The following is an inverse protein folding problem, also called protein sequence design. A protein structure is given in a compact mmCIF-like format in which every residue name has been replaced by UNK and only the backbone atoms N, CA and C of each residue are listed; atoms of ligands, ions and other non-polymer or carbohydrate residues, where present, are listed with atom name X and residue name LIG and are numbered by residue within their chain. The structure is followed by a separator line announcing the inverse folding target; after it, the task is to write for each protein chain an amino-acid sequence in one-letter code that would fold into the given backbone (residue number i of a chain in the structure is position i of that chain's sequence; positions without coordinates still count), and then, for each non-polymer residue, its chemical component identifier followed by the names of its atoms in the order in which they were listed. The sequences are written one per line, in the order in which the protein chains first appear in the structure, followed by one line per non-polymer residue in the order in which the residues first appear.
data_IF_032593330568
#
_entry.id   IF_032593330568
#
_cell.length_a   1.000
_cell.length_b   1.000
_cell.length_c   1.000
_cell.angle_alpha   90.00
_cell.angle_beta   90.00
_cell.angle_gamma   90.00
#
_symmetry.space_group_name_H-M   'P 1'
#
loop_
_entity.id
_entity.type
_entity.pdbx_description
1 polymer ?
#
# COMPACT_ATOMS: atom_id res chain seq x y z
N UNK A 1 59.87 8.23 29.77
CA UNK A 1 59.53 7.15 28.62
C UNK A 1 58.88 8.16 27.77
N UNK A 2 59.07 8.19 26.41
CA UNK A 2 58.82 9.25 25.72
C UNK A 2 57.26 8.94 25.20
N UNK A 3 56.15 9.97 25.91
CA UNK A 3 54.93 9.77 25.64
C UNK A 3 54.72 9.98 23.98
N UNK A 4 54.66 8.44 23.26
CA UNK A 4 53.88 8.40 22.25
C UNK A 4 52.62 9.14 22.30
N UNK A 5 52.41 10.08 21.33
CA UNK A 5 50.81 10.46 21.23
C UNK A 5 50.21 10.04 20.41
N UNK A 6 49.58 8.99 20.94
CA UNK A 6 48.48 8.28 20.21
C UNK A 6 47.11 9.14 20.00
N UNK A 7 47.34 9.35 18.50
CA UNK A 7 45.97 9.94 17.62
C UNK A 7 44.91 9.00 17.80
N UNK A 8 43.46 9.11 18.12
CA UNK A 8 42.44 7.99 18.13
C UNK A 8 41.37 8.80 16.70
N UNK A 9 41.76 9.50 16.03
CA UNK A 9 40.63 10.41 15.18
C UNK A 9 40.38 9.03 14.29
N UNK A 10 39.13 9.02 13.54
CA UNK A 10 38.46 7.67 12.98
C UNK A 10 37.57 8.05 12.35
N UNK A 11 37.23 7.90 11.21
CA UNK A 11 35.66 7.75 10.56
C UNK A 11 35.51 5.94 10.79
N UNK A 12 34.54 5.98 10.78
CA UNK A 12 33.40 4.93 10.27
C UNK A 12 32.68 4.92 9.21
N UNK A 13 33.50 4.13 8.25
CA UNK A 13 32.46 3.91 6.54
C UNK A 13 31.67 3.62 6.76
N UNK A 14 31.37 2.14 7.32
CA UNK A 14 30.39 1.16 7.28
C UNK A 14 30.06 0.42 8.69
N UNK A 15 29.07 0.22 9.06
CA UNK A 15 28.62 -0.21 10.28
C UNK A 15 27.06 -1.27 10.27
N UNK A 16 27.26 -1.85 10.09
CA UNK A 16 25.64 -2.87 10.20
C UNK A 16 25.69 -4.04 10.66
N UNK A 17 24.73 -4.74 11.26
CA UNK A 17 24.64 -6.38 11.46
C UNK A 17 23.62 -6.91 10.73
N UNK A 18 23.82 -7.96 10.25
CA UNK A 18 23.33 -8.91 9.70
C UNK A 18 23.42 -8.60 7.93
N UNK A 19 22.19 -8.95 7.26
CA UNK A 19 22.16 -8.48 5.78
C UNK A 19 21.69 -7.20 5.67
N UNK A 20 21.99 -6.77 4.70
CA UNK A 20 21.34 -5.18 3.83
C UNK A 20 20.39 -5.20 3.43
N UNK A 21 19.41 -4.73 4.41
CA UNK A 21 18.10 -4.40 3.83
C UNK A 21 17.47 -3.00 3.21
N UNK A 22 16.66 -2.48 2.68
CA UNK A 22 16.66 -1.77 1.89
C UNK A 22 15.33 -0.75 2.85
N UNK A 23 15.72 0.56 3.26
CA UNK A 23 14.89 1.60 4.42
C UNK A 23 15.68 1.56 5.56
N UNK A 24 16.75 0.75 5.88
CA UNK A 24 17.17 0.46 7.36
C UNK A 24 18.80 1.75 6.95
N UNK A 25 18.38 2.80 8.23
CA UNK A 25 19.64 3.76 8.30
C UNK A 25 20.54 3.46 9.34
N UNK A 26 22.07 3.21 9.39
CA UNK A 26 23.02 2.86 10.04
C UNK A 26 23.36 4.16 10.93
N UNK A 27 23.26 4.93 12.24
CA UNK A 27 23.14 5.56 12.86
C UNK A 27 24.31 5.92 12.59
N UNK A 28 25.69 5.00 12.77
CA UNK A 28 27.23 5.08 12.67
C UNK A 28 28.08 5.46 11.33
N UNK A 29 27.12 4.73 10.49
CA UNK A 29 27.58 4.80 9.49
C UNK A 29 27.72 6.48 8.52
N UNK A 30 29.31 6.61 7.98
CA UNK A 30 29.66 7.87 8.24
C UNK A 30 30.05 8.55 9.13
N UNK A 31 29.79 8.67 10.22
CA UNK A 31 30.35 9.39 11.27
C UNK A 31 32.33 9.48 11.75
N UNK A 32 32.03 10.72 11.71
CA UNK A 32 33.84 11.04 12.04
C UNK A 32 34.10 11.60 13.43
N UNK A 33 34.76 11.33 14.45
CA UNK A 33 35.49 11.87 15.29
C UNK A 33 36.97 11.97 14.83
N UNK A 34 37.26 13.52 15.52
CA UNK A 34 39.02 14.03 15.36
C UNK A 34 39.08 13.81 16.73
N UNK A 35 40.19 13.44 17.14
CA UNK A 35 40.72 13.49 18.68
C UNK A 35 41.71 14.90 18.71
N UNK A 36 41.27 15.55 19.86
CA UNK A 36 41.57 16.78 19.77
C UNK A 36 42.76 16.55 21.23
N UNK A 37 42.54 15.40 21.77
CA UNK A 37 43.78 15.52 22.79
C UNK A 37 44.62 14.10 22.71
N UNK A 38 45.90 13.27 23.38
CA UNK A 38 46.42 12.32 23.11
C UNK A 38 45.59 11.05 24.36
N UNK A 39 45.63 9.87 23.91
CA UNK A 39 45.49 8.79 24.70
C UNK A 39 43.90 8.93 25.35
N UNK A 40 42.61 9.08 24.03
CA UNK A 40 41.70 9.50 23.86
C UNK A 40 40.90 7.99 23.99
N UNK A 41 39.72 7.25 25.08
CA UNK A 41 39.14 6.38 24.71
C UNK A 41 37.55 7.13 24.27
N UNK A 42 37.49 5.99 23.24
CA UNK A 42 36.21 6.37 22.45
C UNK A 42 35.35 4.95 22.49
N UNK A 43 34.24 4.94 23.36
CA UNK A 43 33.25 4.06 23.39
C UNK A 43 31.68 4.16 22.72
N UNK A 44 31.48 3.36 22.12
CA UNK A 44 30.34 3.19 21.52
C UNK A 44 29.60 1.83 21.92
N UNK A 45 28.45 2.51 22.82
CA UNK A 45 27.08 1.83 23.09
C UNK A 45 26.17 1.33 22.31
N UNK A 46 25.84 0.37 21.94
CA UNK A 46 25.54 0.15 20.54
C UNK A 46 24.39 -0.94 21.11
N UNK A 47 22.68 -0.62 20.98
CA UNK A 47 21.89 -1.72 21.18
C UNK A 47 21.33 -1.86 20.15
N UNK A 48 21.43 -3.16 19.59
CA UNK A 48 20.85 -4.53 18.61
C UNK A 48 19.75 -4.60 18.72
N UNK A 49 18.37 -3.83 17.54
CA UNK A 49 17.27 -4.59 17.50
C UNK A 49 16.65 -5.21 16.36
N UNK A 50 16.47 -7.11 16.93
CA UNK A 50 16.08 -7.68 15.64
C UNK A 50 14.98 -6.53 15.09
N UNK A 51 14.96 -7.10 13.45
CA UNK A 51 13.47 -6.59 12.93
C UNK A 51 13.47 -7.58 11.69
N UNK A 52 11.87 -7.67 11.72
CA UNK A 52 11.47 -8.56 11.16
C UNK A 52 10.37 -8.25 10.02
N UNK A 53 10.72 -8.35 8.60
CA UNK A 53 10.34 -7.96 7.64
C UNK A 53 9.51 -9.14 6.94
N UNK A 54 8.04 -9.00 6.79
CA UNK A 54 7.72 -9.78 6.65
C UNK A 54 6.93 -9.00 5.24
N UNK A 55 7.34 -9.59 3.94
CA UNK A 55 6.50 -9.30 2.64
C UNK A 55 5.57 -10.55 2.33
N UNK A 56 4.81 -9.95 1.19
CA UNK A 56 3.95 -11.07 0.72
C UNK A 56 4.86 -12.25 0.18
N UNK A 57 5.95 -12.17 -0.64
CA UNK A 57 6.81 -13.51 -0.82
C UNK A 57 7.74 -13.66 -0.28
N UNK A 58 7.95 -12.61 0.67
CA UNK A 58 9.19 -12.37 0.68
C UNK A 58 9.47 -12.35 2.58
N UNK A 59 9.90 -13.33 3.49
CA UNK A 59 10.54 -13.11 4.63
C UNK A 59 12.09 -12.95 5.06
N UNK A 60 12.38 -11.25 4.95
CA UNK A 60 13.92 -11.16 5.46
C UNK A 60 14.27 -11.00 7.02
N UNK A 61 15.02 -11.40 7.64
CA UNK A 61 15.60 -10.90 9.19
C UNK A 61 16.56 -9.39 8.49
N UNK A 62 16.72 -8.25 9.86
CA UNK A 62 17.31 -7.29 9.48
C UNK A 62 17.66 -7.24 11.20
N UNK A 63 18.66 -6.29 11.12
CA UNK A 63 18.94 -5.43 12.64
C UNK A 63 18.76 -4.05 12.32
N UNK A 64 18.18 -3.33 13.23
CA UNK A 64 18.33 -2.37 13.80
C UNK A 64 19.60 -1.94 15.13
N UNK A 65 19.87 -0.42 14.73
CA UNK A 65 20.77 -0.48 16.37
C UNK A 65 20.51 1.02 16.77
N UNK A 66 20.70 1.45 18.12
CA UNK A 66 21.23 2.43 18.28
C UNK A 66 22.18 2.99 18.85
N UNK A 67 22.76 3.96 19.55
CA UNK A 67 23.98 4.06 19.91
C UNK A 67 24.22 5.28 20.67
N UNK A 68 25.14 5.15 20.95
CA UNK A 68 25.52 6.32 22.27
C UNK A 68 26.81 6.13 22.41
N UNK A 69 27.39 7.44 22.42
CA UNK A 69 28.87 7.52 22.16
C UNK A 69 28.99 7.76 23.99
N UNK A 70 30.61 7.52 24.37
CA UNK A 70 31.13 8.29 25.71
C UNK A 70 32.37 8.23 25.10
N UNK A 71 33.20 9.75 25.55
CA UNK A 71 34.81 9.68 25.13
C UNK A 71 35.20 10.12 26.37
N UNK A 72 36.41 9.53 26.93
CA UNK A 72 36.96 10.12 27.89
C UNK A 72 38.59 9.72 27.58
N UNK A 73 39.44 10.95 28.21
CA UNK A 73 40.57 11.17 28.03
C UNK A 73 41.48 10.51 29.13
N UNK A 74 42.47 9.74 28.77
CA UNK A 74 42.96 8.68 29.93
C UNK A 74 44.52 9.75 29.73
N UNK A 75 44.30 10.22 31.00
CA UNK A 75 45.54 10.85 31.87
C UNK A 75 45.70 9.94 33.23
N UNK A 76 47.23 9.29 33.05
CA UNK A 76 47.61 8.71 34.69
C UNK A 76 47.77 9.15 35.68
N UNK A 77 47.78 10.43 35.52
CA UNK A 77 48.70 11.63 36.95
C UNK A 77 47.28 12.53 36.88
N UNK A 78 45.66 11.90 36.76
CA UNK A 78 44.92 12.77 37.24
C UNK A 78 43.66 11.79 37.69
N UNK A 79 44.21 10.79 37.60
CA UNK A 79 44.01 9.08 38.18
C UNK A 79 42.86 8.80 37.11
N UNK A 80 42.67 8.94 36.14
CA UNK A 80 41.89 8.38 34.82
C UNK A 80 42.87 7.09 34.69
N UNK A 81 42.60 5.80 35.05
CA UNK A 81 43.25 4.59 35.00
C UNK A 81 42.20 4.08 33.80
N UNK A 82 42.72 3.79 32.78
CA UNK A 82 42.10 2.99 31.86
C UNK A 82 43.36 3.06 30.38
N UNK A 83 42.45 1.68 29.75
CA UNK A 83 43.69 1.52 28.57
C UNK A 83 42.90 2.61 26.82
N UNK A 84 43.41 3.52 26.65
CA UNK A 84 43.26 4.39 25.35
C UNK A 84 43.02 3.71 24.26
N UNK A 85 41.63 3.96 23.35
CA UNK A 85 41.24 3.02 22.26
C UNK A 85 40.15 3.63 21.72
N UNK A 86 38.90 2.69 20.63
CA UNK A 86 38.16 2.89 19.96
C UNK A 86 37.63 1.38 20.46
N UNK A 87 36.40 1.53 21.05
CA UNK A 87 35.70 0.41 21.85
C UNK A 87 34.28 0.34 21.44
N UNK A 88 34.15 -0.75 20.31
CA UNK A 88 32.46 -1.22 20.44
C UNK A 88 31.96 -1.95 21.49
N UNK A 89 30.51 -1.83 22.15
CA UNK A 89 29.89 -2.77 22.95
C UNK A 89 28.76 -2.86 22.41
N UNK A 90 28.49 -3.76 22.07
CA UNK A 90 27.05 -4.42 21.55
C UNK A 90 26.00 -5.01 22.37
N UNK A 91 24.93 -4.99 23.05
CA UNK A 91 24.01 -5.35 23.26
C UNK A 91 22.94 -5.95 23.12
N UNK A 92 21.77 -7.14 22.89
CA UNK A 92 20.73 -7.16 22.58
C UNK A 92 19.72 -7.33 22.66
N UNK A 93 18.90 -6.01 22.59
CA UNK A 93 17.43 -5.61 23.11
C UNK A 93 16.70 -6.86 23.06
N UNK A 94 15.71 -6.72 23.76
CA UNK A 94 15.02 -7.98 24.35
C UNK A 94 13.42 -7.31 23.65
N UNK A 95 13.57 -6.10 22.84
CA UNK A 95 12.65 -5.98 21.99
C UNK A 95 12.51 -6.70 20.53
N UNK A 96 11.49 -6.52 19.16
CA UNK A 96 11.82 -6.91 18.66
C UNK A 96 10.66 -6.29 17.66
N UNK A 97 11.21 -5.58 15.97
CA UNK A 97 10.49 -4.59 15.57
C UNK A 97 9.44 -5.58 14.34
N UNK A 98 8.49 -6.03 14.32
CA UNK A 98 7.80 -6.14 13.29
C UNK A 98 7.07 -5.49 12.11
N UNK A 99 7.71 -5.98 10.79
CA UNK A 99 7.23 -4.67 9.81
C UNK A 99 6.52 -5.76 8.91
N UNK A 100 5.21 -5.59 8.78
CA UNK A 100 4.09 -6.14 8.00
C UNK A 100 3.64 -5.44 7.06
N UNK A 101 3.80 -6.02 5.82
CA UNK A 101 3.19 -4.86 4.60
C UNK A 101 1.42 -5.34 4.88
N UNK A 102 0.77 -4.86 4.80
CA UNK A 102 -1.12 -4.61 4.63
C UNK A 102 -1.11 -3.86 3.22
N UNK A 103 -2.41 -4.57 2.84
CA UNK A 103 -2.60 -4.51 1.64
C UNK A 103 -4.19 -4.45 1.83
N UNK A 104 -4.33 -3.03 0.87
CA UNK A 104 -6.05 -2.92 1.08
C UNK A 104 -6.84 -4.78 0.45
N UNK A 105 -7.57 -5.64 0.77
CA UNK A 105 -8.30 -6.64 0.30
C UNK A 105 -9.29 -6.42 -0.59
N UNK A 106 -8.82 -7.53 -1.92
CA UNK A 106 -9.81 -6.90 -2.94
C UNK A 106 -11.38 -6.44 -2.60
N UNK A 107 -12.01 -7.22 -1.57
CA UNK A 107 -13.68 -6.96 -0.88
C UNK A 107 -13.74 -5.31 -0.85
N UNK A 108 -12.63 -4.75 -0.45
CA UNK A 108 -12.81 -3.27 0.11
C UNK A 108 -12.57 -2.25 -1.75
N UNK A 109 -11.72 -2.66 -2.41
CA UNK A 109 -11.81 -2.38 -4.13
C UNK A 109 -13.03 -2.96 -4.32
N UNK A 110 -13.56 -3.93 -4.34
CA UNK A 110 -15.07 -4.02 -4.96
C UNK A 110 -16.24 -3.17 -4.93
N UNK A 111 -15.76 -3.31 -3.52
CA UNK A 111 -17.27 -2.22 -2.66
C UNK A 111 -16.76 -0.69 -2.81
N UNK A 112 -15.96 -0.07 -3.27
CA UNK A 112 -15.58 1.18 -3.94
C UNK A 112 -16.05 1.31 -5.16
N UNK A 113 -15.60 0.03 -6.08
CA UNK A 113 -15.93 0.07 -7.84
C UNK A 113 -17.75 0.08 -7.70
N UNK A 114 -18.07 -0.47 -6.86
CA UNK A 114 -19.70 -1.10 -6.97
C UNK A 114 -20.40 0.64 -6.50
N UNK A 115 -19.92 1.03 -5.70
CA UNK A 115 -20.24 2.37 -5.62
C UNK A 115 -20.14 3.59 -6.05
N UNK A 116 -19.05 3.67 -6.88
CA UNK A 116 -18.73 4.67 -8.29
C UNK A 116 -19.50 4.43 -9.03
N UNK A 117 -19.62 2.95 -9.64
CA UNK A 117 -20.94 3.06 -11.14
C UNK A 117 -22.12 3.24 -10.29
N UNK A 118 -22.89 2.94 -9.49
CA UNK A 118 -24.30 3.15 -8.85
C UNK A 118 -23.86 4.62 -8.59
N UNK A 119 -23.06 5.27 -7.90
CA UNK A 119 -23.42 6.29 -7.79
C UNK A 119 -23.48 7.32 -9.24
N UNK A 120 -22.33 7.07 -10.36
CA UNK A 120 -22.74 7.35 -11.61
C UNK A 120 -24.12 7.70 -12.20
N UNK A 121 -25.08 6.17 -11.90
CA UNK A 121 -26.42 6.14 -12.50
C UNK A 121 -27.09 6.79 -12.17
N UNK A 122 -27.23 6.61 -10.60
CA UNK A 122 -28.23 7.95 -10.17
C UNK A 122 -27.62 8.96 -10.32
N UNK A 123 -26.91 9.56 -10.53
CA UNK A 123 -26.07 11.13 -11.00
C UNK A 123 -26.57 11.61 -12.58
N UNK A 124 -26.83 10.51 -13.29
CA UNK A 124 -27.30 10.49 -14.95
C UNK A 124 -28.73 10.64 -14.80
N UNK A 125 -29.82 10.03 -13.88
CA UNK A 125 -30.92 10.22 -13.72
C UNK A 125 -31.11 11.51 -12.93
N UNK A 126 -30.55 12.08 -12.08
CA UNK A 126 -30.88 12.81 -11.86
C UNK A 126 -30.18 14.36 -12.52
N UNK A 127 -29.54 14.18 -13.75
CA UNK A 127 -28.58 15.44 -14.31
C UNK A 127 -29.43 15.54 -15.22
N UNK A 128 -30.73 14.55 -15.57
CA UNK A 128 -31.32 14.16 -16.78
C UNK A 128 -32.60 15.22 -16.20
N UNK A 129 -32.70 14.72 -15.13
CA UNK A 129 -34.27 15.33 -14.33
C UNK A 129 -34.13 16.63 -14.17
N UNK A 130 -33.16 16.97 -14.00
CA UNK A 130 -32.49 19.01 -13.66
C UNK A 130 -32.72 19.46 -15.06
N UNK A 131 -32.02 18.67 -16.36
CA UNK A 131 -32.65 19.41 -17.50
C UNK A 131 -33.88 19.77 -17.63
N UNK A 132 -34.49 18.45 -17.92
CA UNK A 132 -35.64 18.37 -18.22
C UNK A 132 -36.64 19.49 -17.55
N UNK A 133 -36.08 19.82 -15.93
CA UNK A 133 -37.09 20.66 -14.99
C UNK A 133 -36.76 22.15 -15.99
N UNK A 134 -35.24 22.26 -15.81
CA UNK A 134 -34.73 23.72 -16.28
C UNK A 134 -36.20 23.67 -17.66
N UNK A 135 -35.51 23.22 -18.81
CA UNK A 135 -36.12 23.16 -20.30
C UNK A 135 -37.85 23.92 -19.84
N UNK A 136 -38.12 22.98 -19.60
CA UNK A 136 -39.43 23.04 -19.19
C UNK A 136 -40.28 24.19 -18.61
N UNK A 137 -39.13 24.29 -17.79
CA UNK A 137 -39.43 26.37 -16.80
C UNK A 137 -38.58 27.24 -18.00
N UNK A 138 -37.93 26.99 -18.82
CA UNK A 138 -37.76 27.79 -19.41
C UNK A 138 -38.60 27.92 -20.91
N UNK A 139 -39.11 26.75 -21.40
CA UNK A 139 -39.82 26.97 -22.62
C UNK A 139 -41.90 27.36 -21.91
N UNK A 140 -41.87 27.30 -20.70
CA UNK A 140 -43.13 27.53 -20.47
C UNK A 140 -43.21 29.34 -20.08
N UNK A 141 -41.75 30.06 -19.84
CA UNK A 141 -41.92 31.20 -19.37
C UNK A 141 -41.04 32.03 -20.83
N UNK A 142 -41.43 31.22 -21.83
CA UNK A 142 -40.95 31.97 -23.53
C UNK A 142 -42.25 31.78 -24.26
N UNK A 143 -42.72 30.65 -23.63
CA UNK A 143 -43.69 30.80 -25.05
C UNK A 143 -45.16 30.21 -24.33
N UNK A 144 -46.34 30.36 -24.39
CA UNK A 144 -47.56 29.76 -23.36
C UNK A 144 -48.12 28.58 -24.19
N UNK A 145 -48.06 28.40 -25.42
CA UNK A 145 -48.91 27.81 -27.01
C UNK A 145 -48.21 27.10 -27.14
N UNK A 146 -47.39 25.69 -27.25
CA UNK A 146 -47.20 24.32 -28.10
C UNK A 146 -46.45 23.47 -27.42
N UNK A 147 -47.52 22.49 -26.86
CA UNK A 147 -46.73 21.67 -26.07
C UNK A 147 -47.60 20.20 -26.50
N UNK A 148 -47.28 19.79 -27.49
CA UNK A 148 -47.96 18.83 -28.39
C UNK A 148 -47.03 17.83 -29.31
N UNK A 149 -45.51 17.99 -28.78
CA UNK A 149 -44.71 17.14 -30.06
C UNK A 149 -43.34 16.23 -29.33
N UNK A 150 -43.58 16.13 -28.27
CA UNK A 150 -42.44 15.41 -27.41
C UNK A 150 -42.86 14.11 -26.88
N UNK A 151 -43.92 13.64 -27.09
CA UNK A 151 -44.58 12.28 -26.67
C UNK A 151 -44.68 11.08 -27.76
N UNK A 152 -43.65 11.64 -29.26
CA UNK A 152 -43.63 10.44 -29.86
C UNK A 152 -41.73 10.19 -30.46
N UNK A 153 -41.13 9.77 -29.25
CA UNK A 153 -40.15 9.14 -29.17
C UNK A 153 -40.32 8.04 -27.93
N UNK A 154 -41.13 7.45 -27.73
CA UNK A 154 -41.31 6.15 -27.07
C UNK A 154 -40.09 5.36 -27.13
N UNK A 155 -38.82 5.07 -26.62
CA UNK A 155 -37.79 4.24 -27.15
C UNK A 155 -38.49 2.82 -27.10
N UNK A 156 -38.25 2.05 -28.28
CA UNK A 156 -38.98 0.72 -28.47
C UNK A 156 -38.19 -0.31 -27.37
N UNK A 157 -39.32 -1.10 -26.84
CA UNK A 157 -39.14 -1.69 -25.50
C UNK A 157 -38.59 -2.81 -26.68
N UNK A 158 -37.63 -3.83 -26.41
CA UNK A 158 -37.22 -5.00 -26.85
C UNK A 158 -37.94 -6.36 -26.22
N UNK A 159 -39.03 -6.23 -26.87
CA UNK A 159 -39.09 -7.39 -26.23
C UNK A 159 -38.90 -8.93 -27.09
N UNK A 160 -38.16 -9.73 -26.55
CA UNK A 160 -37.46 -10.76 -26.65
C UNK A 160 -38.30 -11.71 -27.38
N UNK A 161 -39.16 -12.10 -28.69
CA UNK A 161 -39.97 -12.71 -29.22
C UNK A 161 -39.29 -13.75 -29.17
N UNK A 162 -38.92 -15.28 -28.89
CA UNK A 162 -38.67 -16.35 -29.25
C UNK A 162 -39.91 -17.04 -30.04
N UNK A 163 -39.67 -16.74 -31.41
CA UNK A 163 -41.07 -16.93 -32.02
C UNK A 163 -40.41 -18.42 -32.56
N UNK A 164 -41.18 -19.83 -32.18
CA UNK A 164 -41.26 -20.44 -32.68
C UNK A 164 -42.02 -20.48 -33.97
N UNK A 165 -41.79 -21.23 -35.12
CA UNK A 165 -42.56 -21.84 -36.51
C UNK A 165 -41.64 -22.44 -37.24
N UNK A 166 -42.23 -23.71 -37.17
CA UNK A 166 -41.39 -24.72 -38.48
C UNK A 166 -42.25 -24.32 -39.55
N UNK A 167 -41.32 -24.81 -40.94
CA UNK A 167 -41.44 -25.00 -42.17
C UNK A 167 -40.86 -26.37 -42.69
N UNK A 168 -40.97 -27.74 -42.48
CA UNK A 168 -41.87 -28.14 -42.86
C UNK A 168 -40.44 -29.47 -43.97
N UNK A 169 -40.78 -30.28 -44.17
CA UNK A 169 -40.46 -31.65 -44.74
C UNK A 169 -40.89 -33.02 -44.03
N UNK A 170 -41.20 -34.07 -44.86
CA UNK A 170 -42.32 -34.79 -44.26
C UNK A 170 -42.65 -36.05 -43.72
N UNK A 171 -43.32 -36.71 -44.08
CA UNK A 171 -44.23 -38.65 -43.77
C UNK A 171 -43.91 -39.58 -42.38
N UNK A 172 -44.50 -39.21 -41.81
CA UNK A 172 -45.55 -40.41 -41.55
C UNK A 172 -46.60 -39.94 -40.80
N UNK A 173 -48.05 -40.52 -41.37
CA UNK A 173 -49.24 -41.21 -40.84
C UNK A 173 -49.27 -42.34 -40.46
N UNK A 174 -49.30 -42.43 -39.25
CA UNK A 174 -50.50 -43.34 -39.48
C UNK A 174 -50.66 -43.33 -37.58
N UNK A 175 -52.16 -43.47 -37.26
CA UNK A 175 -52.85 -43.55 -36.20
C UNK A 175 -54.62 -43.20 -36.40
N UNK A 176 -55.71 -43.90 -36.67
CA UNK A 176 -56.70 -43.48 -37.11
C UNK A 176 -57.72 -44.57 -36.00
N UNK A 177 -58.14 -43.81 -34.65
CA UNK A 177 -58.92 -44.08 -33.79
C UNK A 177 -60.33 -44.31 -34.13
N UNK A 178 -61.74 -44.43 -33.99
CA UNK A 178 -62.69 -45.08 -33.73
C UNK A 178 -63.54 -46.00 -34.37
N UNK A 179 -64.49 -46.48 -33.67
CA UNK A 179 -64.98 -47.73 -32.93
C UNK A 179 -66.20 -47.92 -34.26
N UNK A 180 -66.95 -49.15 -33.91
CA UNK A 180 -67.97 -49.71 -34.78
C UNK A 180 -68.35 -50.34 -35.81
N UNK A 181 -67.88 -52.13 -35.61
CA UNK A 181 -69.24 -52.58 -35.66
C UNK A 181 -69.08 -54.08 -35.84
N UNK A 182 -70.24 -54.49 -35.02
CA UNK A 182 -70.71 -55.99 -34.47
C UNK A 182 -69.99 -56.51 -32.67
#
# INVERSE_FOLDING_TARGET
MSEHSYNFSHRINQFSFGDPSPGIVHPLEGDEKLATENMVLYQYFIEVVPTDIQSFLRHSYSYQYSVKDNIRTINHVEGSHGMPGIFFKYDMSALKVLVTEERDPLDQFLVRLCATVGGIFVLSGVINSIIQFITGKITSYVSPNQTKVYQNTAIPKTESNVTQNNILLPDKQESIQEANTL
#
